data_IF_930570565271
#
_entry.id   IF_930570565271
#
_cell.length_a   1.000
_cell.length_b   1.000
_cell.length_c   1.000
_cell.angle_alpha   90.00
_cell.angle_beta   90.00
_cell.angle_gamma   90.00
#
_symmetry.space_group_name_H-M   'P 1'
#
loop_
_entity.id
_entity.type
_entity.pdbx_description
1 polymer ?
#
# COMPACT_ATOMS: atom_id res chain seq x y z
N UNK A 1 -5.43 -26.78 17.69
CA UNK A 1 -5.20 -25.34 17.79
C UNK A 1 -6.54 -24.91 17.18
N UNK A 2 -7.52 -24.22 17.91
CA UNK A 2 -8.59 -23.94 17.88
C UNK A 2 -8.92 -22.46 16.59
N UNK A 3 -9.81 -21.98 15.84
CA UNK A 3 -9.91 -21.19 15.23
C UNK A 3 -9.52 -19.35 15.68
N UNK A 4 -10.08 -19.37 17.22
CA UNK A 4 -9.87 -18.42 17.83
C UNK A 4 -8.37 -18.46 18.54
N UNK A 5 -7.72 -19.39 18.80
CA UNK A 5 -6.00 -19.14 18.67
C UNK A 5 -5.34 -18.89 17.11
N UNK A 6 -6.22 -19.40 16.14
CA UNK A 6 -5.32 -19.06 14.80
C UNK A 6 -5.60 -17.94 14.64
N UNK A 7 -6.77 -16.99 14.52
CA UNK A 7 -6.74 -15.20 14.55
C UNK A 7 -6.19 -14.59 15.70
N UNK A 8 -5.95 -15.37 16.96
CA UNK A 8 -4.91 -14.57 18.11
C UNK A 8 -2.97 -14.90 17.63
N UNK A 9 -2.97 -15.95 16.53
CA UNK A 9 -1.72 -16.33 16.56
C UNK A 9 -1.42 -15.03 14.94
N UNK A 10 -2.65 -15.52 14.14
CA UNK A 10 -2.48 -14.48 13.17
C UNK A 10 -2.13 -12.91 13.39
N UNK A 11 -2.97 -12.42 13.94
CA UNK A 11 -2.93 -11.05 14.45
C UNK A 11 -1.33 -10.48 15.23
N UNK A 12 -0.75 -11.00 15.95
CA UNK A 12 0.68 -11.16 16.50
C UNK A 12 1.55 -10.75 15.41
N UNK A 13 2.67 -9.45 14.99
CA UNK A 13 3.59 -9.41 14.35
C UNK A 13 4.77 -9.51 15.26
N UNK A 14 6.02 -9.95 14.78
CA UNK A 14 7.40 -10.14 15.66
C UNK A 14 8.38 -9.16 15.09
N UNK A 15 8.66 -8.42 15.63
CA UNK A 15 9.63 -7.75 15.61
C UNK A 15 10.69 -7.39 13.68
N UNK A 16 11.12 -8.86 13.94
CA UNK A 16 12.21 -9.08 12.81
C UNK A 16 10.79 -10.04 11.32
N UNK A 17 9.48 -9.76 11.46
CA UNK A 17 8.67 -9.64 10.19
C UNK A 17 8.04 -8.08 10.26
N UNK A 18 8.43 -7.36 11.11
CA UNK A 18 8.08 -6.18 10.87
C UNK A 18 9.19 -5.32 9.80
N UNK A 19 10.59 -5.34 10.38
CA UNK A 19 11.75 -4.97 9.94
C UNK A 19 11.76 -5.76 8.39
N UNK A 20 11.54 -6.77 8.33
CA UNK A 20 11.40 -7.82 6.90
C UNK A 20 10.45 -7.61 5.96
N UNK A 21 9.34 -6.90 6.71
CA UNK A 21 8.25 -6.91 5.95
C UNK A 21 8.05 -6.49 4.48
N UNK A 22 7.40 -6.84 3.15
CA UNK A 22 7.17 -6.41 2.50
C UNK A 22 5.78 -5.80 2.08
N UNK A 23 5.70 -4.10 2.17
CA UNK A 23 4.54 -3.43 2.72
C UNK A 23 4.33 -2.86 1.43
N UNK A 24 3.01 -3.06 0.98
CA UNK A 24 2.19 -3.32 -0.08
C UNK A 24 0.84 -2.35 -0.04
N UNK A 25 0.64 -0.76 -1.26
CA UNK A 25 -0.13 0.00 -1.24
C UNK A 25 -0.82 -0.25 -2.87
N UNK A 26 -1.85 -0.37 -3.16
CA UNK A 26 -2.59 -0.09 -4.03
C UNK A 26 -3.23 1.15 -4.64
N UNK A 27 -3.14 1.79 -5.75
CA UNK A 27 -4.00 2.77 -5.98
C UNK A 27 -4.74 2.54 -7.61
N UNK A 28 -5.81 2.84 -7.70
CA UNK A 28 -6.96 2.39 -8.41
C UNK A 28 -8.00 2.60 -8.78
N UNK A 29 -9.24 2.34 -9.18
CA UNK A 29 -10.68 2.44 -9.35
C UNK A 29 -10.89 1.50 -8.89
N UNK A 30 -12.46 1.26 -8.12
CA UNK A 30 -12.79 0.45 -7.30
C UNK A 30 -13.56 -0.79 -8.76
N UNK A 31 -13.35 -1.96 -8.19
CA UNK A 31 -14.01 -3.01 -9.21
C UNK A 31 -13.00 -3.10 -10.28
N UNK A 32 -11.57 -2.71 -10.65
CA UNK A 32 -11.05 -2.60 -11.19
C UNK A 32 -9.58 -3.18 -11.17
N UNK A 33 -8.72 -3.59 -12.05
CA UNK A 33 -7.28 -3.66 -11.85
C UNK A 33 -6.71 -2.63 -11.41
N UNK A 34 -6.24 -2.48 -10.07
CA UNK A 34 -5.09 -1.28 -9.65
C UNK A 34 -4.54 -0.74 -10.90
N UNK A 35 -4.17 0.30 -11.03
CA UNK A 35 -3.19 1.21 -11.74
C UNK A 35 -1.97 1.66 -11.08
N UNK A 36 -1.44 1.34 -10.36
CA UNK A 36 -0.45 1.89 -9.18
C UNK A 36 -0.13 1.13 -8.24
N UNK A 37 0.85 -0.20 -7.75
CA UNK A 37 1.43 -0.43 -7.02
C UNK A 37 2.97 0.06 -6.12
N UNK A 38 2.50 1.05 -4.81
CA UNK A 38 3.83 0.97 -4.17
C UNK A 38 4.24 -0.34 -3.35
N UNK A 39 5.75 -0.80 -3.44
CA UNK A 39 6.31 -2.29 -2.56
C UNK A 39 7.55 -1.49 -2.08
N UNK A 40 7.44 -1.40 -0.33
CA UNK A 40 8.27 -0.83 0.19
C UNK A 40 9.17 -1.95 1.09
N UNK A 41 10.36 -2.60 0.88
CA UNK A 41 11.08 -4.11 1.48
C UNK A 41 12.43 -2.76 2.26
N UNK A 42 12.27 -3.17 3.13
CA UNK A 42 13.04 -2.92 4.13
C UNK A 42 13.19 -1.60 4.08
N UNK A 43 14.02 -0.44 3.52
CA UNK A 43 14.43 0.77 3.67
C UNK A 43 14.20 1.11 1.76
N UNK A 44 14.11 -0.23 0.81
CA UNK A 44 13.72 0.21 -0.60
C UNK A 44 12.46 0.11 -0.98
N UNK A 45 12.40 1.12 -1.43
CA UNK A 45 10.82 1.74 -2.32
C UNK A 45 11.07 1.40 -3.48
N UNK A 46 10.00 0.76 -4.25
CA UNK A 46 9.62 1.20 -5.52
C UNK A 46 8.36 1.47 -6.02
N UNK A 47 7.72 1.71 -7.33
CA UNK A 47 6.61 2.33 -7.83
C UNK A 47 6.10 1.31 -8.94
N UNK A 48 5.42 0.76 -9.32
CA UNK A 48 4.72 -0.22 -10.47
C UNK A 48 3.67 0.69 -10.91
N UNK A 49 3.80 1.31 -11.99
CA UNK A 49 2.75 1.25 -13.08
C UNK A 49 1.83 0.46 -13.37
N UNK A 50 0.75 -0.24 -13.28
CA UNK A 50 -0.05 -1.02 -13.85
C UNK A 50 -0.63 -0.92 -14.81
N UNK A 51 -1.47 0.20 -14.81
CA UNK A 51 -2.37 0.68 -15.94
C UNK A 51 -1.58 0.82 -17.35
N UNK A 52 -1.71 0.22 -18.31
CA UNK A 52 -0.83 0.84 -19.29
C UNK A 52 -1.16 2.14 -20.13
N UNK A 53 -2.75 2.55 -20.05
CA UNK A 53 -3.00 4.28 -20.16
C UNK A 53 -2.02 5.04 -19.68
N UNK A 54 -1.46 4.87 -18.51
CA UNK A 54 -0.11 5.78 -17.44
C UNK A 54 1.33 5.47 -18.13
N UNK A 55 1.42 4.62 -19.47
CA UNK A 55 3.23 4.69 -19.29
C UNK A 55 3.84 5.62 -19.61
N UNK A 56 3.19 6.91 -20.17
CA UNK A 56 3.60 8.00 -20.52
C UNK A 56 4.08 8.48 -19.30
N UNK A 57 2.93 8.24 -17.68
CA UNK A 57 3.56 9.03 -16.62
C UNK A 57 4.56 8.44 -16.16
N UNK A 58 4.63 7.21 -16.77
CA UNK A 58 5.31 6.29 -15.95
C UNK A 58 6.88 6.86 -16.18
N UNK A 59 7.14 6.24 -17.77
CA UNK A 59 8.40 7.09 -18.47
C UNK A 59 9.03 8.48 -18.05
N UNK A 60 8.06 9.07 -18.06
CA UNK A 60 8.44 10.73 -17.43
C UNK A 60 8.91 10.79 -15.32
N UNK A 61 8.86 9.93 -15.04
CA UNK A 61 8.71 9.87 -13.61
C UNK A 61 10.40 8.61 -13.37
N UNK A 62 10.79 7.91 -14.47
CA UNK A 62 11.48 6.67 -14.35
C UNK A 62 10.90 5.65 -13.67
N UNK A 63 9.60 5.39 -14.18
CA UNK A 63 8.90 4.22 -13.13
C UNK A 63 8.60 2.99 -14.44
N UNK A 64 8.92 2.21 -13.24
CA UNK A 64 8.27 0.51 -14.60
C UNK A 64 6.79 0.33 -14.59
N UNK A 65 6.42 0.23 -15.73
CA UNK A 65 5.56 -0.84 -16.26
C UNK A 65 5.54 -1.92 -16.45
N UNK A 66 4.43 -2.92 -15.42
CA UNK A 66 3.86 -4.21 -15.44
C UNK A 66 2.36 -4.71 -15.59
N UNK A 67 1.83 -5.42 -15.96
CA UNK A 67 0.72 -5.68 -15.53
C UNK A 67 1.02 -6.32 -14.04
N UNK A 68 -0.18 -6.29 -13.53
CA UNK A 68 -0.74 -6.33 -12.10
C UNK A 68 -0.11 -8.01 -11.63
N UNK A 69 -0.56 -8.73 -12.91
CA UNK A 69 0.00 -10.25 -12.47
C UNK A 69 1.10 -10.39 -12.69
N UNK A 70 2.33 -9.76 -12.74
CA UNK A 70 3.40 -9.85 -13.24
C UNK A 70 3.71 -8.82 -11.52
N UNK A 71 3.32 -8.12 -11.27
CA UNK A 71 3.49 -7.43 -9.90
C UNK A 71 3.31 -8.44 -8.73
N UNK A 72 2.31 -9.25 -8.39
CA UNK A 72 1.99 -9.68 -7.62
C UNK A 72 2.52 -11.16 -7.90
N UNK A 73 2.81 -11.80 -8.79
CA UNK A 73 3.76 -12.96 -8.98
C UNK A 73 5.26 -12.48 -8.29
N UNK A 74 5.97 -11.56 -8.35
CA UNK A 74 7.06 -11.07 -8.16
C UNK A 74 7.24 -10.86 -6.39
N UNK A 75 6.07 -10.20 -6.04
CA UNK A 75 5.97 -10.05 -4.43
C UNK A 75 5.77 -11.55 -4.01
N UNK A 76 4.82 -12.36 -4.35
CA UNK A 76 4.52 -14.06 -4.07
C UNK A 76 6.23 -14.55 -4.17
N UNK A 77 6.84 -14.57 -4.83
CA UNK A 77 7.86 -15.18 -4.88
C UNK A 77 9.10 -14.70 -3.93
N UNK A 78 8.71 -13.25 -3.88
CA UNK A 78 10.08 -12.68 -2.60
C UNK A 78 9.49 -12.72 -1.38
N UNK A 79 8.28 -13.09 -1.09
CA UNK A 79 7.56 -13.36 -0.14
C UNK A 79 7.86 -15.21 0.13
N UNK A 80 7.92 -15.82 -0.90
CA UNK A 80 8.30 -17.35 -0.55
C UNK A 80 9.44 -17.42 -0.23
N UNK A 81 10.60 -17.06 -1.24
CA UNK A 81 12.11 -17.54 -1.13
C UNK A 81 12.52 -16.91 0.40
N UNK A 82 12.28 -15.90 0.47
CA UNK A 82 13.04 -14.81 1.60
C UNK A 82 12.13 -15.20 2.52
N UNK A 83 10.57 -16.06 2.80
CA UNK A 83 10.25 -16.38 4.24
C UNK A 83 9.20 -14.83 4.58
N UNK A 84 9.26 -13.99 3.65
CA UNK A 84 8.80 -12.54 4.30
C UNK A 84 6.99 -13.06 4.30
N UNK A 85 6.50 -11.80 5.34
CA UNK A 85 5.35 -11.52 5.28
C UNK A 85 4.73 -10.10 4.43
N UNK A 86 4.03 -10.07 3.80
CA UNK A 86 3.18 -8.92 3.61
C UNK A 86 2.13 -8.29 4.43
N UNK A 87 2.36 -7.22 4.07
CA UNK A 87 1.39 -6.11 4.51
C UNK A 87 1.03 -5.02 3.94
N UNK A 88 -0.45 -4.86 4.11
CA UNK A 88 -1.16 -4.46 3.66
C UNK A 88 -2.21 -3.35 4.72
N UNK A 89 -2.65 -2.36 4.28
CA UNK A 89 -3.18 -1.55 5.23
C UNK A 89 -4.81 -2.51 5.46
N UNK A 90 -5.72 -2.85 4.32
CA UNK A 90 -6.71 -3.51 4.97
C UNK A 90 -6.66 -4.87 3.53
N UNK A 91 -7.89 -5.67 4.06
CA UNK A 91 -8.11 -6.76 2.58
C UNK A 91 -8.15 -6.80 1.47
N UNK A 92 -8.03 -5.30 0.96
CA UNK A 92 -8.35 -4.48 -0.56
C UNK A 92 -7.39 -5.59 -1.41
N UNK A 93 -6.53 -5.05 -0.96
CA UNK A 93 -5.13 -5.47 -1.80
C UNK A 93 -5.37 -6.87 -1.65
N UNK A 94 -5.41 -8.23 -1.05
CA UNK A 94 -5.61 -9.40 -0.88
C UNK A 94 -6.73 -9.81 -1.50
N UNK A 95 -7.90 -8.97 -1.51
CA UNK A 95 -8.83 -9.65 -1.96
C UNK A 95 -8.65 -9.51 -3.85
N UNK A 96 -8.17 -8.67 -3.92
CA UNK A 96 -7.57 -8.16 -5.50
C UNK A 96 -6.68 -8.94 -5.87
N UNK A 97 -5.76 -9.81 -5.47
CA UNK A 97 -4.83 -10.62 -5.46
C UNK A 97 -4.87 -12.16 -5.90
N UNK A 98 -6.46 -12.10 -4.86
CA UNK A 98 -7.28 -13.52 -5.65
C UNK A 98 -8.14 -13.51 -6.90
N UNK A 99 -8.81 -12.43 -7.10
CA UNK A 99 -9.70 -11.92 -8.08
C UNK A 99 -8.81 -11.89 -8.85
N UNK A 100 -8.12 -11.40 -9.42
CA UNK A 100 -7.38 -11.12 -10.54
C UNK A 100 -5.64 -12.01 -10.78
N UNK A 101 -5.32 -12.75 -10.05
CA UNK A 101 -4.21 -13.03 -10.18
C UNK A 101 -4.13 -14.84 -9.43
N UNK A 102 -3.33 -15.66 -9.85
CA UNK A 102 -2.91 -17.04 -9.70
C UNK A 102 -2.03 -16.96 -8.42
N UNK A 103 -0.95 -15.76 -8.15
CA UNK A 103 -0.62 -15.08 -6.99
C UNK A 103 -1.40 -15.03 -5.72
N UNK A 104 -2.66 -15.15 -5.63
CA UNK A 104 -3.62 -14.50 -4.61
C UNK A 104 -3.35 -15.53 -3.33
N UNK A 105 -3.39 -16.87 -3.71
CA UNK A 105 -3.33 -17.89 -2.54
C UNK A 105 -1.75 -17.87 -1.77
N UNK A 106 -0.75 -17.88 -2.88
CA UNK A 106 0.37 -17.68 -2.26
C UNK A 106 0.43 -16.66 -1.00
N UNK A 107 -0.31 -14.86 -1.83
CA UNK A 107 -0.32 -13.69 -0.95
C UNK A 107 -0.90 -13.88 0.07
N UNK A 108 -2.24 -14.47 0.28
CA UNK A 108 -2.76 -15.08 1.32
C UNK A 108 -2.08 -15.84 2.63
N UNK A 109 -1.41 -16.81 2.06
CA UNK A 109 -0.65 -17.82 3.19
C UNK A 109 0.26 -16.57 4.24
N UNK A 110 0.80 -15.70 3.54
CA UNK A 110 2.26 -14.61 3.89
C UNK A 110 1.34 -13.40 4.30
N UNK A 111 0.19 -12.79 3.85
CA UNK A 111 -0.40 -11.79 4.44
C UNK A 111 -0.42 -11.66 5.86
N UNK A 112 -0.76 -10.03 5.96
CA UNK A 112 -0.54 -9.82 7.36
C UNK A 112 -1.54 -8.32 7.01
N UNK A 113 -2.97 -8.15 7.98
CA UNK A 113 -3.57 -7.40 7.60
C UNK A 113 -3.21 -6.08 8.75
N UNK A 114 -2.93 -4.96 8.29
CA UNK A 114 -2.10 -3.64 8.96
C UNK A 114 -2.74 -3.52 10.20
N UNK A 115 -4.43 -2.83 9.91
CA UNK A 115 -5.79 -1.96 10.26
C UNK A 115 -5.92 -3.03 11.22
N UNK A 116 -6.15 -4.54 11.43
CA UNK A 116 -6.78 -5.00 12.31
C UNK A 116 -5.78 -5.50 13.35
N UNK A 117 -4.15 -5.71 12.86
CA UNK A 117 -2.96 -5.98 14.07
C UNK A 117 -3.00 -4.60 15.04
N UNK A 118 -3.05 -3.25 14.11
CA UNK A 118 -2.80 -1.97 14.91
C UNK A 118 -3.95 -1.37 15.84
N UNK A 119 -5.40 -2.08 15.32
CA UNK A 119 -6.53 -1.82 16.36
C UNK A 119 -6.07 -2.64 17.02
N UNK A 120 -6.00 -4.13 17.27
CA UNK A 120 -6.09 -4.67 18.19
C UNK A 120 -4.82 -4.41 19.55
N UNK A 121 -3.28 -4.04 19.40
CA UNK A 121 -2.44 -3.20 19.76
C UNK A 121 -2.79 -1.74 20.50
N UNK A 122 -3.49 -1.54 19.57
CA UNK A 122 -4.18 -0.03 21.13
C UNK A 122 -5.16 -0.70 21.93
N UNK A 123 -6.25 -1.48 21.24
CA UNK A 123 -7.07 -1.58 22.19
C UNK A 123 -6.63 -2.35 23.33
N UNK A 124 -5.25 -3.08 23.59
CA UNK A 124 -4.94 -3.60 23.99
C UNK A 124 -3.67 -2.62 25.60
N UNK A 125 -3.31 -1.93 24.70
CA UNK A 125 -2.28 -0.96 25.15
C UNK A 125 -2.44 0.33 25.42
N UNK A 126 -3.59 0.70 24.95
CA UNK A 126 -3.80 2.44 25.19
C UNK A 126 -5.70 2.15 25.42
N UNK A 127 -5.65 1.54 25.84
CA UNK A 127 -7.35 1.37 26.33
C UNK A 127 -8.18 2.32 26.70
N UNK A 128 -7.28 3.48 27.19
CA UNK A 128 -7.67 4.51 27.93
C UNK A 128 -7.46 5.71 26.79
N UNK A 129 -6.83 5.59 25.86
CA UNK A 129 -6.95 6.56 24.88
C UNK A 129 -7.53 6.74 23.79
N UNK A 130 -7.41 7.99 23.28
CA UNK A 130 -8.74 8.16 22.00
C UNK A 130 -7.90 8.29 20.32
N UNK A 131 -8.87 7.42 19.61
CA UNK A 131 -8.28 7.87 18.19
C UNK A 131 -9.29 8.46 16.94
N UNK A 132 -9.34 9.41 16.97
CA UNK A 132 -9.87 10.58 16.31
C UNK A 132 -10.50 9.14 15.18
N UNK A 133 -9.33 8.41 13.99
CA UNK A 133 -10.07 7.82 13.33
C UNK A 133 -9.00 6.34 12.94
N UNK A 134 -9.78 5.44 13.01
CA UNK A 134 -8.97 4.01 12.25
C UNK A 134 -8.49 3.67 11.55
N UNK A 135 -8.23 4.99 10.87
CA UNK A 135 -7.28 4.90 8.98
C UNK A 135 -5.75 4.85 9.49
N UNK A 136 -4.99 4.52 8.81
CA UNK A 136 -3.60 4.73 8.81
C UNK A 136 -3.33 6.10 9.66
N UNK A 137 -3.72 7.04 8.84
CA UNK A 137 -3.23 8.50 9.50
C UNK A 137 -4.00 9.04 10.65
N UNK A 138 -5.02 8.02 11.69
CA UNK A 138 -5.44 8.42 12.45
C UNK A 138 -4.02 7.90 13.46
N UNK A 139 -3.85 6.40 13.32
CA UNK A 139 -2.63 5.66 14.08
C UNK A 139 -1.34 6.60 13.69
N UNK A 140 -0.95 7.08 12.94
CA UNK A 140 0.11 7.98 12.37
C UNK A 140 0.24 9.35 13.65
N UNK A 141 -1.26 9.96 13.37
CA UNK A 141 -1.52 11.08 14.20
C UNK A 141 -0.90 11.26 16.04
N UNK A 142 -1.78 9.74 16.32
CA UNK A 142 -1.37 9.15 17.36
C UNK A 142 0.12 8.63 17.57
N UNK A 143 1.15 8.63 16.61
CA UNK A 143 2.58 8.33 17.13
C UNK A 143 3.33 9.81 16.54
N UNK A 144 2.53 10.68 16.77
CA UNK A 144 2.99 11.89 16.94
C UNK A 144 3.87 11.86 14.97
N UNK A 145 3.54 11.01 14.70
CA UNK A 145 3.93 11.60 13.00
C UNK A 145 2.89 11.64 11.82
N UNK A 146 1.95 12.55 11.67
CA UNK A 146 1.47 12.44 10.94
C UNK A 146 1.74 12.65 9.69
N UNK A 147 0.49 12.43 8.66
CA UNK A 147 0.24 12.64 7.31
C UNK A 147 0.89 14.12 7.21
N UNK A 148 2.36 14.70 6.11
CA UNK A 148 2.53 16.00 5.53
C UNK A 148 1.24 16.93 5.29
N UNK A 149 1.44 17.79 5.90
CA UNK A 149 0.28 19.23 5.12
C UNK A 149 0.42 19.09 3.93
N UNK A 150 1.31 19.03 3.45
CA UNK A 150 1.35 19.14 1.80
C UNK A 150 0.57 18.08 1.13
N UNK A 151 -0.01 17.31 1.15
CA UNK A 151 -0.39 16.39 0.71
C UNK A 151 -2.71 16.28 1.07
N UNK A 152 -2.46 17.55 1.54
CA UNK A 152 -4.11 18.04 1.65
C UNK A 152 -5.46 17.11 1.36
N UNK A 153 -6.78 17.34 1.22
CA UNK A 153 -7.69 16.51 0.82
C UNK A 153 -7.37 15.88 0.04
N UNK A 154 -7.78 14.32 0.56
CA UNK A 154 -7.09 13.26 -0.58
C UNK A 154 -8.14 13.19 -1.51
N UNK A 155 -7.68 12.83 -2.63
CA UNK A 155 -8.30 12.20 -3.99
C UNK A 155 -7.65 11.38 -4.84
N UNK A 156 -6.40 10.25 -4.36
CA UNK A 156 -6.07 9.61 -5.16
C UNK A 156 -6.40 9.37 -6.17
N UNK A 157 -7.85 8.64 -6.05
CA UNK A 157 -8.38 8.34 -7.21
C UNK A 157 -8.89 9.25 -8.22
N UNK A 158 -9.01 10.36 -7.64
CA UNK A 158 -9.21 11.48 -8.73
C UNK A 158 -7.83 12.07 -9.16
N UNK A 159 -6.75 11.71 -8.87
CA UNK A 159 -6.31 12.49 -9.31
C UNK A 159 -5.25 11.44 -10.29
N UNK A 160 -5.57 9.98 -10.22
CA UNK A 160 -5.14 8.76 -11.43
C UNK A 160 -6.29 9.12 -12.44
N UNK A 161 -7.11 9.35 -11.96
CA UNK A 161 -8.33 9.71 -13.67
C UNK A 161 -7.94 10.74 -14.16
N UNK A 162 -7.98 12.24 -13.71
CA UNK A 162 -7.46 13.38 -13.82
C UNK A 162 -6.10 13.02 -14.99
N UNK A 163 -5.61 12.71 -14.58
CA UNK A 163 -4.31 11.99 -15.30
C UNK A 163 -4.14 11.43 -16.30
N UNK A 164 -5.08 9.99 -15.98
CA UNK A 164 -5.19 9.38 -17.17
C UNK A 164 -6.18 10.45 -18.48
N UNK A 165 -7.36 10.69 -18.21
CA UNK A 165 -8.01 11.45 -19.01
C UNK A 165 -7.54 12.50 -19.64
N UNK A 166 -6.11 13.39 -19.26
CA UNK A 166 -5.03 14.41 -19.93
C UNK A 166 -4.16 13.64 -20.94
N UNK A 167 -3.71 12.25 -20.49
CA UNK A 167 -2.90 11.46 -21.37
C UNK A 167 -3.85 11.14 -22.38
N UNK A 168 -4.86 10.78 -22.36
CA UNK A 168 -5.97 10.12 -22.99
C UNK A 168 -6.00 11.17 -24.48
N UNK A 169 -5.95 12.73 -23.77
CA UNK A 169 -6.22 13.81 -25.08
C UNK A 169 -4.83 14.34 -25.49
N UNK A 170 -3.95 14.15 -24.69
CA UNK A 170 -3.03 15.28 -24.77
C UNK A 170 -1.73 13.92 -25.40
N UNK A 171 -1.78 12.78 -25.57
CA UNK A 171 -0.90 12.02 -26.03
C UNK A 171 0.45 11.56 -25.21
N UNK A 172 0.86 12.66 -24.56
CA UNK A 172 2.26 12.70 -24.16
C UNK A 172 2.11 13.11 -22.61
N UNK A 173 3.19 13.12 -21.30
CA UNK A 173 3.64 13.08 -20.39
C UNK A 173 3.70 15.09 -20.69
N UNK A 174 4.74 15.51 -21.14
CA UNK A 174 5.49 16.65 -21.68
C UNK A 174 3.85 17.65 -21.99
N UNK A 175 2.97 17.17 -22.47
CA UNK A 175 1.86 17.75 -23.24
C UNK A 175 0.81 18.47 -22.02
N UNK A 176 0.88 17.23 -21.10
CA UNK A 176 0.27 17.61 -19.60
C UNK A 176 0.25 18.78 -19.22
N UNK A 177 -1.24 19.32 -18.20
CA UNK A 177 -0.93 20.59 -17.53
C UNK A 177 0.09 20.41 -16.32
N UNK A 178 0.56 22.05 -15.83
CA UNK A 178 1.12 21.79 -14.33
C UNK A 178 0.53 20.85 -13.73
N UNK A 179 -1.10 21.44 -13.27
CA UNK A 179 -1.49 20.63 -12.56
C UNK A 179 -1.70 18.85 -12.47
N UNK A 180 -1.94 18.53 -13.70
CA UNK A 180 -1.87 17.25 -14.27
C UNK A 180 -0.68 16.17 -13.49
N UNK A 181 0.53 16.84 -14.06
CA UNK A 181 1.75 16.64 -13.44
C UNK A 181 2.09 16.56 -12.02
N UNK A 182 1.43 17.89 -11.25
CA UNK A 182 1.67 17.76 -9.93
C UNK A 182 0.89 16.82 -9.06
N UNK A 183 -0.80 16.29 -10.18
CA UNK A 183 -1.69 15.01 -9.64
C UNK A 183 -0.90 14.01 -9.67
N UNK A 184 -0.54 14.10 -10.28
CA UNK A 184 0.49 12.45 -10.63
C UNK A 184 1.77 12.47 -9.52
N UNK A 185 2.55 13.34 -9.25
CA UNK A 185 3.43 13.40 -8.02
C UNK A 185 3.04 13.35 -7.16
N UNK A 186 1.82 13.96 -6.60
CA UNK A 186 1.15 14.31 -5.43
C UNK A 186 0.32 12.79 -5.07
N UNK A 187 0.19 11.73 -6.22
CA UNK A 187 -0.28 10.04 -6.43
C UNK A 187 1.01 9.61 -5.94
N UNK A 188 1.67 9.91 -6.48
CA UNK A 188 3.61 9.06 -6.21
C UNK A 188 3.49 9.45 -4.81
N UNK A 189 3.91 10.17 -4.10
CA UNK A 189 4.21 10.42 -3.23
C UNK A 189 3.48 9.67 -1.77
N UNK A 190 2.25 10.27 -2.12
CA UNK A 190 1.31 9.23 -1.07
C UNK A 190 0.95 8.11 -0.92
N UNK A 191 1.39 7.52 -2.17
CA UNK A 191 1.52 5.67 -1.91
C UNK A 191 2.70 5.54 -1.43
N UNK A 192 3.82 6.39 -1.29
CA UNK A 192 4.79 6.12 -0.77
C UNK A 192 4.87 5.95 0.53
N UNK A 193 4.04 7.56 1.07
CA UNK A 193 3.91 7.80 2.78
C UNK A 193 2.89 6.51 3.09
N UNK A 194 2.18 5.58 2.40
CA UNK A 194 1.37 4.95 2.96
C UNK A 194 2.12 3.65 3.06
N UNK A 195 2.78 3.40 2.53
CA UNK A 195 3.96 1.97 2.62
C UNK A 195 4.77 2.72 3.90
N UNK A 196 5.45 3.57 4.07
CA UNK A 196 6.45 4.18 4.83
C UNK A 196 5.73 4.01 6.27
N UNK A 197 4.39 4.70 6.50
CA UNK A 197 3.68 4.93 7.40
C UNK A 197 2.86 3.15 8.19
N UNK A 198 2.72 2.72 7.29
CA UNK A 198 2.17 1.01 7.53
C UNK A 198 3.68 0.46 8.09
N UNK A 199 4.56 0.71 7.71
CA UNK A 199 6.26 -0.51 8.06
C UNK A 199 6.13 0.56 10.10
N UNK A 200 6.19 1.93 9.85
CA UNK A 200 6.62 2.58 10.85
C UNK A 200 5.76 2.10 11.89
N UNK A 201 4.51 2.05 11.79
CA UNK A 201 3.32 0.76 12.70
C UNK A 201 3.35 -0.28 12.89
N UNK A 202 3.61 -1.06 12.02
CA UNK A 202 3.77 -2.67 12.43
C UNK A 202 5.89 -3.07 13.17
N UNK A 203 6.36 -1.66 12.82
CA UNK A 203 7.40 -1.61 13.82
C UNK A 203 7.17 -1.59 14.78
N UNK A 204 6.55 -0.42 15.24
CA UNK A 204 5.89 0.38 16.79
C UNK A 204 4.74 -1.25 17.27
N UNK A 205 4.24 -1.66 16.74
CA UNK A 205 3.56 -2.44 17.36
C UNK A 205 4.12 -4.12 17.59
N UNK A 206 5.10 -4.29 16.50
CA UNK A 206 5.94 -5.78 16.83
C UNK A 206 7.23 -5.13 17.94
N UNK A 207 7.51 -4.24 18.02
CA UNK A 207 8.54 -3.88 19.55
C UNK A 207 7.28 -4.09 20.74
N UNK A 208 6.27 -4.12 20.93
CA UNK A 208 5.68 -4.24 22.25
C UNK A 208 5.53 -5.76 22.61
#
# INVERSE_FOLDING_TARGET
>A
MTEKEKRKWNARVYPSQAKRGIYVDLEGFKDKVPSLIGILVENDFEQIVLDPDLEQAAIAKNLQVKSFACAMQYIAELAKTEKRKVFAYSQHELNLALEYTSSGPTIKRKYKDGHKIAKRWFNSEHYDEHIDNWGLKGFMKFLRQPLPERFGHQKATYRLGYVRDMLAKRGTYNDLTPTAQNHWTDLLDYNEWDCLALQTLMTRVGNN
#
